data_IF_964200631750
#
_entry.id   IF_964200631750
#
_cell.length_a   1.000
_cell.length_b   1.000
_cell.length_c   1.000
_cell.angle_alpha   90.00
_cell.angle_beta   90.00
_cell.angle_gamma   90.00
#
_symmetry.space_group_name_H-M   'P 1'
#
loop_
_entity.id
_entity.type
_entity.pdbx_description
1 polymer ?
#
# COMPACT_ATOMS: atom_id res chain seq x y z
N UNK A 1 3.13 -2.40 -20.27
CA UNK A 1 4.29 -1.82 -19.73
C UNK A 1 4.48 -2.13 -18.50
N UNK A 2 5.38 -2.37 -17.74
CA UNK A 2 5.93 -2.97 -16.70
C UNK A 2 6.28 -1.77 -15.85
N UNK A 3 5.34 -1.24 -15.25
CA UNK A 3 5.99 0.01 -15.11
C UNK A 3 6.50 -0.49 -13.71
N UNK A 4 7.71 0.33 -13.44
CA UNK A 4 9.17 -0.18 -12.32
C UNK A 4 8.46 0.54 -10.97
N UNK A 5 7.77 0.31 -10.43
CA UNK A 5 7.30 1.11 -9.38
C UNK A 5 8.03 -0.04 -8.25
N UNK A 6 8.21 0.61 -6.96
CA UNK A 6 8.67 0.19 -5.45
C UNK A 6 10.31 0.06 -5.62
N UNK A 7 10.76 1.00 -6.44
CA UNK A 7 12.19 0.44 -6.71
C UNK A 7 12.71 1.19 -5.26
N UNK A 8 13.72 0.19 -4.76
CA UNK A 8 14.41 0.56 -3.22
C UNK A 8 14.02 -0.15 -2.34
N UNK A 9 12.46 -0.36 -2.58
CA UNK A 9 11.87 -1.25 -1.19
C UNK A 9 11.80 -3.06 -1.65
N UNK A 10 11.06 -3.67 -0.17
CA UNK A 10 11.51 -4.89 -0.32
C UNK A 10 10.12 -5.92 -1.66
N UNK A 11 9.14 -4.97 -1.76
CA UNK A 11 8.07 -5.26 -2.99
C UNK A 11 8.78 -5.29 -4.16
N UNK A 12 10.33 -4.95 -4.73
CA UNK A 12 10.93 -5.45 -5.92
C UNK A 12 11.53 -6.89 -5.72
N UNK A 13 11.47 -7.52 -4.47
CA UNK A 13 12.81 -8.64 -4.46
C UNK A 13 11.77 -10.15 -4.82
N UNK A 14 10.06 -9.97 -4.42
CA UNK A 14 9.18 -11.43 -4.70
C UNK A 14 7.87 -10.94 -5.03
N UNK A 15 6.88 -11.74 -5.14
CA UNK A 15 5.49 -11.41 -4.86
C UNK A 15 5.11 -11.39 -3.65
N UNK A 16 5.82 -12.08 -2.68
CA UNK A 16 5.35 -11.94 -1.67
C UNK A 16 5.69 -10.89 -0.59
N UNK A 17 6.71 -10.60 -0.76
CA UNK A 17 6.85 -8.45 -0.47
C UNK A 17 6.18 -7.62 -0.91
N UNK A 18 6.00 -7.82 -2.24
CA UNK A 18 4.93 -6.93 -2.65
C UNK A 18 3.78 -6.66 -1.98
N UNK A 19 3.14 -8.15 -2.05
CA UNK A 19 1.72 -8.38 -1.29
C UNK A 19 2.10 -7.34 -0.10
N UNK A 20 2.50 -7.59 0.81
CA UNK A 20 3.21 -7.68 1.87
C UNK A 20 2.94 -5.90 2.52
N UNK A 21 3.89 -5.44 1.22
CA UNK A 21 4.05 -3.92 1.36
C UNK A 21 2.56 -2.90 1.25
N UNK A 22 1.90 -3.87 0.18
CA UNK A 22 0.42 -3.11 -0.07
C UNK A 22 -0.23 -3.46 0.96
N UNK A 23 -0.43 -4.60 1.69
CA UNK A 23 -1.07 -4.66 2.86
C UNK A 23 -0.46 -3.75 3.70
N UNK A 24 0.16 -3.72 4.13
CA UNK A 24 0.76 -2.82 5.46
C UNK A 24 0.78 -1.17 5.26
N UNK A 25 1.06 -1.05 4.15
CA UNK A 25 0.31 0.75 3.03
C UNK A 25 -1.41 0.59 3.73
N UNK A 26 -2.25 -0.54 2.97
CA UNK A 26 -3.29 -0.31 3.02
C UNK A 26 -3.72 -0.32 4.32
N UNK A 27 -3.50 -0.60 5.45
CA UNK A 27 -3.84 -0.31 7.03
C UNK A 27 -2.76 0.33 7.97
N UNK A 28 -2.24 1.46 6.95
CA UNK A 28 -1.37 2.47 7.43
C UNK A 28 -0.41 1.97 8.60
N UNK A 29 0.33 0.67 8.29
CA UNK A 29 1.02 0.09 9.01
C UNK A 29 2.80 0.10 8.71
N UNK A 30 3.14 0.22 7.69
CA UNK A 30 4.12 0.41 7.20
C UNK A 30 5.33 0.87 7.89
N UNK A 31 5.23 1.61 8.99
CA UNK A 31 6.01 2.14 10.20
C UNK A 31 6.55 3.15 9.21
N UNK A 32 7.77 3.44 9.64
CA UNK A 32 8.73 4.80 9.57
C UNK A 32 9.57 4.48 8.22
N UNK A 33 9.22 3.84 7.26
CA UNK A 33 9.50 3.45 6.17
C UNK A 33 10.27 4.56 5.18
N UNK A 34 11.03 4.76 4.45
CA UNK A 34 11.74 5.84 3.69
C UNK A 34 10.46 5.12 2.81
N UNK A 35 10.40 6.74 1.74
CA UNK A 35 9.74 6.39 0.06
C UNK A 35 10.49 5.56 -0.69
N UNK A 36 9.90 4.87 -1.37
CA UNK A 36 10.42 4.03 -2.98
C UNK A 36 10.95 5.00 -3.29
N UNK A 37 11.79 4.38 -4.09
CA UNK A 37 13.19 5.49 -5.08
C UNK A 37 12.51 6.17 -6.54
N UNK A 38 10.97 5.83 -6.78
CA UNK A 38 10.23 6.18 -7.91
C UNK A 38 9.38 6.60 -7.40
N UNK A 39 8.90 7.01 -6.07
CA UNK A 39 7.66 8.17 -5.14
C UNK A 39 8.51 9.11 -4.58
N UNK A 40 8.14 10.86 -4.39
CA UNK A 40 8.69 11.65 -3.61
C UNK A 40 8.35 11.52 -2.18
N UNK A 41 7.34 10.53 -1.37
CA UNK A 41 7.40 9.93 -0.32
C UNK A 41 6.58 8.77 -0.37
N UNK A 42 6.74 8.21 1.51
CA UNK A 42 6.45 6.87 1.54
C UNK A 42 5.03 6.67 1.08
N UNK A 43 4.93 5.49 0.76
CA UNK A 43 2.80 5.02 0.79
C UNK A 43 2.56 4.61 1.78
N UNK A 44 2.38 5.03 2.93
CA UNK A 44 2.13 4.81 4.20
C UNK A 44 0.62 4.62 4.37
N UNK A 45 -0.28 5.12 3.29
CA UNK A 45 -1.50 4.63 3.90
C UNK A 45 -2.67 4.36 2.57
N UNK A 46 -3.76 3.96 2.86
CA UNK A 46 -4.50 2.89 1.76
C UNK A 46 -4.84 4.35 0.70
N UNK A 47 -4.75 5.38 1.23
CA UNK A 47 -5.15 6.69 -0.30
C UNK A 47 -3.70 6.82 -0.89
N UNK A 48 -2.70 6.76 -0.25
CA UNK A 48 -1.32 6.97 -0.90
C UNK A 48 -1.00 5.58 -1.96
N UNK A 49 -1.65 4.43 -1.10
CA UNK A 49 -1.74 2.96 -2.16
C UNK A 49 -2.32 3.66 -3.32
N UNK A 50 -3.75 3.31 -3.27
CA UNK A 50 -4.64 3.82 -4.10
C UNK A 50 -4.31 5.27 -5.55
N UNK A 51 -3.42 6.30 -5.40
CA UNK A 51 -2.69 6.80 -6.51
C UNK A 51 -1.51 6.21 -6.74
N UNK A 52 -0.64 5.53 -6.26
CA UNK A 52 0.41 5.07 -6.46
C UNK A 52 0.45 3.80 -7.10
N UNK A 53 -0.14 2.65 -6.67
CA UNK A 53 -0.16 1.60 -7.45
C UNK A 53 -1.65 1.07 -7.61
N UNK A 54 -2.69 1.17 -8.06
CA UNK A 54 -4.27 1.47 -8.06
C UNK A 54 -4.80 -0.47 -8.06
N UNK A 55 -3.58 -1.11 -9.21
CA UNK A 55 -4.07 -2.44 -8.88
C UNK A 55 -3.46 -3.34 -7.84
N UNK A 56 -2.88 -2.79 -7.09
CA UNK A 56 -2.35 -3.52 -5.80
C UNK A 56 -3.23 -3.09 -4.89
N UNK A 57 -3.77 -2.11 -4.76
CA UNK A 57 -4.63 -1.21 -4.02
C UNK A 57 -6.35 -2.30 -4.34
N UNK A 58 -6.12 -2.50 -5.56
CA UNK A 58 -7.88 -3.29 -5.75
C UNK A 58 -7.85 -4.65 -5.46
N UNK A 59 -6.42 -5.11 -5.49
CA UNK A 59 -6.45 -6.61 -4.95
C UNK A 59 -6.51 -6.64 -3.30
N UNK A 60 -5.67 -5.71 -2.58
CA UNK A 60 -5.95 -5.89 -1.32
C UNK A 60 -7.30 -5.42 -0.86
N UNK A 61 -8.09 -4.98 -1.43
CA UNK A 61 -9.56 -3.90 -0.95
C UNK A 61 -10.49 -5.43 -1.32
N UNK A 62 -10.34 -6.04 -2.63
CA UNK A 62 -10.84 -7.23 -3.04
C UNK A 62 -10.76 -8.05 -1.74
N UNK A 63 -9.71 -8.55 -1.53
CA UNK A 63 -9.22 -9.69 -0.68
C UNK A 63 -9.78 -9.30 0.74
N UNK A 64 -9.05 -8.31 1.11
CA UNK A 64 -9.70 -7.93 2.89
C UNK A 64 -10.94 -7.98 2.79
N UNK A 65 -11.95 -8.36 1.82
CA UNK A 65 -13.56 -7.63 1.37
C UNK A 65 -13.85 -6.09 1.85
N UNK A 66 -12.87 -5.37 1.72
CA UNK A 66 -13.25 -4.12 2.81
C UNK A 66 -14.50 -3.05 2.70
N UNK A 67 -15.08 -3.42 1.70
CA UNK A 67 -16.41 -2.48 1.40
C UNK A 67 -17.73 -2.87 1.94
N UNK A 68 -18.14 -1.36 2.37
CA UNK A 68 -18.83 -1.89 3.72
C UNK A 68 -18.93 -1.42 5.20
N UNK A 69 -17.61 -1.94 5.21
CA UNK A 69 -17.18 -2.32 7.03
C UNK A 69 -16.56 -0.44 7.44
N UNK A 70 -16.83 -0.48 8.36
CA UNK A 70 -16.53 0.63 9.48
C UNK A 70 -14.89 0.84 9.51
N UNK A 71 -14.49 1.98 9.05
CA UNK A 71 -13.48 2.47 9.41
C UNK A 71 -12.62 2.26 10.38
N UNK A 72 -11.23 1.42 10.52
CA UNK A 72 -10.88 0.99 11.49
C UNK A 72 -9.85 1.96 12.29
N UNK A 73 -9.66 3.72 11.47
CA UNK A 73 -9.01 4.65 11.76
C UNK A 73 -9.83 5.04 13.20
N UNK A 74 -9.50 5.30 14.17
CA UNK A 74 -10.10 6.13 15.14
C UNK A 74 -10.51 7.45 14.38
N UNK A 75 -11.42 7.43 14.44
CA UNK A 75 -12.25 9.34 14.34
C UNK A 75 -12.65 9.61 15.45
N UNK A 76 -12.06 10.93 15.93
CA UNK A 76 -11.98 11.52 17.28
C UNK A 76 -13.64 12.54 16.62
N UNK A 77 -14.87 12.45 17.29
CA UNK A 77 -15.94 13.33 16.85
C UNK A 77 -16.24 14.32 17.51
#
# INVERSE_FOLDING_TARGET
>A
MTNKRWRGTPAIRNRAEYWAEGVLAYFDATGQEAAPNDAPHPIATRELLKQYDPDLFALVNETMAYDGHVDWRYARF
#
